data_IF_671177606664
#
_entry.id   IF_671177606664
#
_cell.length_a   1.000
_cell.length_b   1.000
_cell.length_c   1.000
_cell.angle_alpha   90.00
_cell.angle_beta   90.00
_cell.angle_gamma   90.00
#
_symmetry.space_group_name_H-M   'P 1'
#
loop_
_entity.id
_entity.type
_entity.pdbx_description
1 polymer ?
#
# COMPACT_ATOMS: atom_id res chain seq x y z
N UNK A 1 32.03 1.80 -15.95
CA UNK A 1 30.94 2.77 -16.51
C UNK A 1 30.48 2.12 -17.59
N UNK A 2 29.31 2.10 -17.64
CA UNK A 2 28.18 2.17 -18.53
C UNK A 2 27.46 3.02 -19.49
N UNK A 3 27.54 3.45 -20.59
CA UNK A 3 26.49 4.44 -21.18
C UNK A 3 24.65 3.66 -21.07
N UNK A 4 24.15 4.73 -20.38
CA UNK A 4 22.40 4.69 -20.70
C UNK A 4 22.30 4.19 -22.07
N UNK A 5 21.40 3.27 -22.46
CA UNK A 5 20.56 2.83 -23.60
C UNK A 5 19.64 4.41 -23.94
N UNK A 6 19.61 4.71 -25.33
CA UNK A 6 18.56 5.63 -25.59
C UNK A 6 17.48 5.03 -24.96
N UNK A 7 16.23 6.20 -24.68
CA UNK A 7 14.97 6.23 -24.26
C UNK A 7 15.25 5.88 -22.62
N UNK A 8 16.53 6.04 -21.36
CA UNK A 8 16.51 6.11 -20.49
C UNK A 8 16.69 7.39 -20.20
N UNK A 9 16.86 8.40 -20.54
CA UNK A 9 17.14 9.94 -20.58
C UNK A 9 15.40 10.40 -20.25
N UNK A 10 14.49 9.40 -20.41
CA UNK A 10 13.22 10.41 -19.90
C UNK A 10 12.85 10.84 -18.49
N UNK A 11 12.31 11.60 -17.89
CA UNK A 11 11.82 12.34 -17.09
C UNK A 11 11.35 10.93 -15.91
N UNK A 12 10.94 10.26 -16.24
CA UNK A 12 10.68 9.13 -15.42
C UNK A 12 11.81 8.22 -14.73
N UNK A 13 12.88 8.11 -15.85
CA UNK A 13 14.38 7.73 -15.28
C UNK A 13 14.97 8.83 -14.42
N UNK A 14 14.48 9.50 -15.17
CA UNK A 14 15.69 10.58 -14.16
C UNK A 14 14.84 11.75 -12.98
N UNK A 15 14.18 11.44 -12.79
CA UNK A 15 12.74 12.05 -11.90
C UNK A 15 11.82 11.39 -10.87
N UNK A 16 11.65 10.08 -11.26
CA UNK A 16 10.83 9.21 -11.16
C UNK A 16 9.12 9.57 -11.88
N UNK A 17 9.73 10.62 -12.59
CA UNK A 17 8.25 11.35 -13.24
C UNK A 17 7.12 9.61 -13.57
N UNK A 18 6.78 9.15 -13.13
CA UNK A 18 5.80 7.82 -13.36
C UNK A 18 5.00 7.73 -12.33
N UNK A 19 3.70 7.13 -13.13
CA UNK A 19 2.83 7.09 -11.95
C UNK A 19 2.08 5.66 -12.19
N UNK A 20 1.83 4.75 -10.93
CA UNK A 20 1.51 3.79 -10.79
C UNK A 20 0.93 2.67 -10.19
N UNK A 21 0.14 1.58 -10.64
CA UNK A 21 -0.71 0.73 -9.70
C UNK A 21 0.00 -0.94 -9.43
N UNK A 22 -0.84 -1.40 -8.55
CA UNK A 22 -0.07 -2.86 -8.38
C UNK A 22 -1.87 -3.47 -7.97
N UNK A 23 -2.11 -3.71 -8.74
CA UNK A 23 -3.10 -4.92 -8.83
C UNK A 23 -3.03 -6.29 -7.78
N UNK A 24 -3.61 -6.57 -7.27
CA UNK A 24 -3.60 -8.23 -7.00
C UNK A 24 -4.35 -8.90 -8.52
N UNK A 25 -4.44 -9.98 -8.67
CA UNK A 25 -4.55 -10.61 -10.04
C UNK A 25 -4.85 -12.75 -9.16
N UNK A 26 -6.20 -13.29 -9.88
CA UNK A 26 -6.62 -14.21 -9.71
C UNK A 26 -6.70 -15.40 -10.68
N UNK A 27 -6.21 -16.20 -11.01
CA UNK A 27 -6.70 -17.07 -12.09
C UNK A 27 -6.41 -15.83 -13.68
N UNK A 28 -5.49 -15.36 -13.84
CA UNK A 28 -5.43 -14.10 -14.41
C UNK A 28 -6.05 -12.90 -14.68
N UNK A 29 -7.47 -13.31 -14.07
CA UNK A 29 -8.32 -11.59 -13.79
C UNK A 29 -7.71 -10.89 -12.68
N UNK A 30 -7.50 -9.35 -13.41
CA UNK A 30 -7.19 -8.63 -12.15
C UNK A 30 -8.65 -8.05 -11.35
N UNK A 31 -8.28 -8.21 -10.03
CA UNK A 31 -9.08 -7.50 -9.00
C UNK A 31 -9.19 -6.11 -8.93
N UNK A 32 -10.46 -5.78 -8.59
CA UNK A 32 -11.08 -4.47 -8.51
C UNK A 32 -10.19 -3.08 -9.85
N UNK A 33 -9.63 -3.43 -10.91
CA UNK A 33 -9.48 -3.07 -12.00
C UNK A 33 -9.58 -2.09 -12.00
N UNK A 34 -10.91 -1.50 -12.59
CA UNK A 34 -12.11 -0.29 -12.49
C UNK A 34 -11.09 0.94 -11.47
N UNK A 35 -11.15 0.35 -10.15
CA UNK A 35 -10.50 1.64 -8.87
C UNK A 35 -9.26 1.56 -9.02
N UNK A 36 -8.63 0.57 -9.13
CA UNK A 36 -6.72 0.87 -9.64
C UNK A 36 -6.65 1.95 -11.43
N UNK A 37 -7.45 1.65 -12.26
CA UNK A 37 -7.06 2.57 -13.10
C UNK A 37 -7.77 3.71 -12.65
N UNK A 38 -8.96 4.03 -12.32
CA UNK A 38 -9.57 5.62 -11.70
C UNK A 38 -7.81 6.35 -11.19
N UNK A 39 -7.59 5.59 -10.11
CA UNK A 39 -6.59 6.05 -9.07
C UNK A 39 -5.11 6.43 -9.95
N UNK A 40 -5.26 5.28 -11.12
CA UNK A 40 -3.80 5.67 -11.31
C UNK A 40 -4.15 6.87 -12.67
N UNK A 41 -5.16 7.14 -13.20
CA UNK A 41 -5.63 8.00 -14.04
C UNK A 41 -5.77 9.72 -13.11
N UNK A 42 -6.32 9.46 -12.25
CA UNK A 42 -5.84 10.49 -11.75
C UNK A 42 -4.42 10.81 -11.25
N UNK A 43 -3.54 10.28 -10.61
CA UNK A 43 -2.16 10.39 -10.40
C UNK A 43 -1.47 10.58 -11.93
N UNK A 44 -1.83 10.03 -13.08
CA UNK A 44 -1.34 10.65 -14.42
C UNK A 44 -1.66 12.12 -14.89
N UNK A 45 -3.03 12.69 -14.16
CA UNK A 45 -3.51 13.73 -14.30
C UNK A 45 -2.66 14.67 -13.59
N UNK A 46 -2.38 14.26 -12.53
CA UNK A 46 -1.97 15.21 -11.57
C UNK A 46 0.09 15.30 -11.86
N UNK A 47 0.42 14.47 -12.71
CA UNK A 47 2.11 14.68 -13.45
C UNK A 47 1.89 14.94 -14.73
N UNK A 48 0.70 15.51 -14.81
CA UNK A 48 1.39 15.87 -17.08
C UNK A 48 1.05 14.89 -17.45
N UNK A 49 0.89 12.99 -17.01
CA UNK A 49 1.26 12.18 -17.56
C UNK A 49 -0.16 12.01 -18.84
N UNK A 50 0.52 11.25 -19.81
CA UNK A 50 -0.71 10.54 -20.72
C UNK A 50 -1.78 9.70 -19.97
N UNK A 51 -3.47 9.45 -20.33
CA UNK A 51 -3.91 8.66 -19.64
C UNK A 51 -3.54 7.50 -19.54
N UNK A 52 -4.18 6.43 -18.80
CA UNK A 52 -3.57 4.70 -18.83
C UNK A 52 -4.58 3.91 -19.54
N UNK A 53 -3.47 3.22 -20.83
CA UNK A 53 -4.42 2.33 -21.36
C UNK A 53 -5.74 1.52 -20.07
N UNK A 54 -6.74 1.45 -20.89
CA UNK A 54 -8.05 1.18 -20.14
C UNK A 54 -7.71 -0.73 -20.20
N UNK A 55 -7.52 -1.00 -21.70
CA UNK A 55 -7.61 -2.61 -21.46
C UNK A 55 -6.27 -3.06 -21.17
N UNK A 56 -6.55 -4.27 -20.17
CA UNK A 56 -5.65 -4.81 -20.04
C UNK A 56 -4.81 -5.79 -20.80
N UNK A 57 -3.60 -6.42 -21.45
CA UNK A 57 -3.08 -7.42 -21.83
C UNK A 57 -3.52 -8.70 -21.04
N UNK A 58 -3.33 -9.93 -22.06
CA UNK A 58 -3.90 -11.28 -21.75
C UNK A 58 -2.65 -11.34 -20.80
N UNK A 59 -3.16 -11.74 -19.13
CA UNK A 59 -2.50 -12.29 -18.13
C UNK A 59 -2.47 -13.66 -17.65
N UNK A 60 -1.38 -13.89 -17.58
CA UNK A 60 -0.95 -15.35 -16.76
C UNK A 60 -2.00 -15.92 -16.21
N UNK A 61 -2.54 -17.43 -16.04
CA UNK A 61 -3.60 -17.42 -15.10
C UNK A 61 -2.69 -17.94 -14.04
N UNK A 62 -2.24 -17.24 -13.05
CA UNK A 62 -1.43 -17.58 -11.57
C UNK A 62 -2.76 -17.77 -10.69
N UNK A 63 -2.45 -18.90 -9.86
CA UNK A 63 -3.55 -18.99 -8.74
C UNK A 63 -3.35 -17.51 -8.20
N UNK A 64 -2.18 -16.95 -7.80
CA UNK A 64 -2.44 -15.41 -7.25
C UNK A 64 -0.76 -14.49 -7.55
N UNK A 65 -1.10 -13.74 -8.81
CA UNK A 65 0.02 -13.04 -9.30
C UNK A 65 -0.41 -10.82 -8.48
N UNK A 66 1.00 -10.59 -8.86
CA UNK A 66 0.41 -9.17 -8.71
C UNK A 66 1.50 -8.67 -10.29
N UNK A 67 0.16 -7.72 -10.70
CA UNK A 67 0.07 -7.07 -12.00
C UNK A 67 0.51 -5.30 -11.46
N UNK A 68 1.59 -5.11 -11.69
CA UNK A 68 2.43 -3.57 -11.97
C UNK A 68 1.87 -2.66 -13.22
N UNK A 69 1.36 -2.07 -13.07
CA UNK A 69 0.88 -1.02 -14.11
C UNK A 69 1.60 0.36 -13.75
N UNK A 70 2.42 0.89 -14.95
CA UNK A 70 3.28 1.88 -14.97
C UNK A 70 3.23 2.92 -16.03
N UNK A 71 2.70 3.73 -15.59
CA UNK A 71 2.47 5.18 -16.46
C UNK A 71 3.68 6.20 -16.94
N UNK A 72 4.23 6.12 -17.62
CA UNK A 72 5.32 7.79 -18.08
C UNK A 72 5.01 8.33 -19.62
N UNK A 73 6.18 9.43 -19.73
CA UNK A 73 5.87 10.03 -21.03
C UNK A 73 5.91 9.12 -22.37
N UNK A 74 6.56 8.13 -22.18
CA UNK A 74 6.64 7.27 -23.14
C UNK A 74 5.78 5.94 -23.72
N UNK A 75 4.36 6.05 -22.06
CA UNK A 75 3.50 4.99 -22.12
C UNK A 75 2.89 4.47 -21.19
N UNK A 76 2.27 3.20 -21.50
CA UNK A 76 1.75 2.67 -20.42
C UNK A 76 2.82 1.00 -20.32
N UNK A 77 3.13 0.84 -19.51
CA UNK A 77 3.52 -0.93 -19.24
C UNK A 77 3.28 -1.50 -17.99
N UNK A 78 3.08 -2.88 -18.55
CA UNK A 78 2.72 -3.92 -17.54
C UNK A 78 3.81 -4.73 -16.76
N UNK A 79 3.70 -5.06 -16.02
CA UNK A 79 4.67 -6.17 -15.25
C UNK A 79 3.64 -7.19 -14.66
N UNK A 80 3.39 -8.51 -15.20
CA UNK A 80 3.14 -9.37 -14.12
C UNK A 80 3.62 -10.31 -13.73
N UNK A 81 3.46 -10.83 -12.70
CA UNK A 81 4.34 -11.77 -11.75
C UNK A 81 3.31 -13.07 -10.84
N UNK A 82 3.90 -14.09 -10.68
CA UNK A 82 3.15 -15.15 -9.48
C UNK A 82 3.58 -14.24 -8.19
N UNK A 83 2.64 -14.02 -7.34
CA UNK A 83 2.17 -13.86 -6.12
C UNK A 83 2.47 -15.24 -5.16
N UNK A 84 3.87 -15.17 -4.63
CA UNK A 84 3.95 -16.19 -3.65
C UNK A 84 4.41 -16.11 -2.21
N UNK A 85 3.36 -15.53 -1.82
CA UNK A 85 3.47 -15.14 0.15
C UNK A 85 4.09 -16.02 0.94
N UNK A 86 4.58 -15.69 1.96
CA UNK A 86 4.98 -16.42 2.82
C UNK A 86 3.66 -17.19 3.87
N UNK A 87 4.24 -17.96 5.19
CA UNK A 87 2.86 -18.39 5.89
C UNK A 87 2.13 -17.43 6.27
N UNK A 88 0.88 -17.64 6.16
CA UNK A 88 -0.04 -16.38 6.62
C UNK A 88 0.83 -16.27 8.87
N UNK A 89 0.68 -14.76 9.09
CA UNK A 89 1.14 -14.83 10.11
C UNK A 89 0.17 -14.52 11.14
N UNK A 90 0.14 -15.87 11.37
CA UNK A 90 -1.50 -15.97 12.10
C UNK A 90 -0.90 -15.15 13.52
N UNK A 91 -0.39 -14.95 14.17
CA UNK A 91 -0.19 -14.15 15.25
C UNK A 91 -0.06 -12.07 15.05
N UNK A 92 -0.47 -12.25 13.68
CA UNK A 92 -0.44 -10.74 13.40
C UNK A 92 0.97 -10.04 12.83
N UNK A 93 1.04 -9.18 12.63
CA UNK A 93 2.49 -8.52 12.21
C UNK A 93 3.04 -7.42 13.61
N UNK A 94 3.92 -7.33 13.11
CA UNK A 94 5.12 -6.24 13.93
C UNK A 94 5.29 -4.83 13.09
N UNK A 95 4.66 -3.68 13.47
CA UNK A 95 5.13 -2.29 13.03
C UNK A 95 6.25 -1.41 13.39
N UNK A 96 6.75 -0.65 12.97
CA UNK A 96 7.37 0.29 13.35
C UNK A 96 7.28 1.94 13.00
N UNK A 97 7.47 2.74 13.84
CA UNK A 97 6.98 3.82 13.06
C UNK A 97 8.17 4.45 12.65
N UNK A 98 8.73 4.78 11.95
CA UNK A 98 9.57 5.26 11.39
C UNK A 98 9.84 6.86 10.73
N UNK A 99 11.08 7.82 11.00
CA UNK A 99 10.99 9.16 11.18
C UNK A 99 11.54 9.40 9.52
N UNK A 100 10.51 8.51 8.92
CA UNK A 100 11.29 8.96 7.45
C UNK A 100 9.34 9.77 6.98
N UNK A 101 9.20 11.08 6.33
CA UNK A 101 8.44 11.37 5.75
C UNK A 101 8.38 11.61 4.57
N UNK A 102 7.02 10.90 3.73
CA UNK A 102 6.38 11.07 2.57
C UNK A 102 6.39 12.63 2.17
N UNK A 103 6.53 12.96 1.09
CA UNK A 103 6.50 14.45 0.56
C UNK A 103 5.21 14.88 0.60
N UNK A 104 4.73 15.83 1.25
CA UNK A 104 3.10 15.77 0.97
C UNK A 104 2.15 16.13 -0.18
N UNK A 105 2.88 16.56 -1.12
CA UNK A 105 2.10 16.86 -2.62
C UNK A 105 1.89 15.66 -3.12
N UNK A 106 2.99 14.59 -2.28
CA UNK A 106 2.96 13.65 -3.72
C UNK A 106 2.62 12.13 -2.62
N UNK A 107 2.31 11.97 -1.41
CA UNK A 107 1.97 11.38 -0.54
C UNK A 107 0.18 10.87 -0.99
N UNK A 108 -0.55 11.60 -1.53
CA UNK A 108 -1.74 11.19 -1.97
C UNK A 108 -2.09 10.34 -3.35
N UNK A 109 -0.90 10.48 -3.96
CA UNK A 109 -0.45 9.74 -5.38
C UNK A 109 0.40 8.54 -5.37
N UNK A 110 0.18 7.96 -6.20
CA UNK A 110 1.26 6.80 -6.51
C UNK A 110 2.14 6.76 -7.40
N UNK A 111 3.11 7.64 -7.15
CA UNK A 111 3.92 8.03 -8.38
C UNK A 111 5.27 7.32 -7.67
N UNK A 112 6.13 6.94 -9.36
CA UNK A 112 8.02 6.72 -9.12
C UNK A 112 8.70 7.06 -8.39
N UNK A 113 8.46 8.20 -7.57
CA UNK A 113 9.21 8.75 -6.61
C UNK A 113 8.88 8.20 -5.24
N UNK A 114 9.09 6.98 -4.90
CA UNK A 114 8.47 6.14 -4.03
C UNK A 114 9.82 5.83 -2.90
N UNK A 115 11.14 7.16 -2.68
CA UNK A 115 12.19 6.47 -2.04
C UNK A 115 11.94 6.91 -0.85
N UNK A 116 10.82 7.56 -0.30
CA UNK A 116 10.60 7.67 0.88
C UNK A 116 10.05 6.38 1.88
N UNK A 117 9.11 5.70 1.16
CA UNK A 117 8.47 3.90 1.09
C UNK A 117 9.47 3.22 1.53
N UNK A 118 10.92 3.16 0.31
CA UNK A 118 11.68 2.23 0.42
C UNK A 118 12.22 2.26 1.72
N UNK A 119 12.95 3.35 1.83
CA UNK A 119 13.26 3.56 3.38
C UNK A 119 12.97 3.21 4.59
N UNK A 120 11.64 3.65 4.63
CA UNK A 120 11.06 3.28 5.43
C UNK A 120 10.65 1.34 5.86
N UNK A 121 10.91 0.88 4.49
CA UNK A 121 10.68 -0.63 4.16
C UNK A 121 12.06 -0.99 5.19
N UNK A 122 13.22 -0.10 4.60
CA UNK A 122 14.55 -0.91 5.15
C UNK A 122 14.44 -0.35 6.93
N UNK A 123 14.18 0.37 7.13
CA UNK A 123 13.94 0.46 8.51
C UNK A 123 13.44 -0.22 9.34
N UNK A 124 12.12 -0.74 8.34
CA UNK A 124 11.01 -1.67 9.30
C UNK A 124 12.04 -3.12 9.39
N UNK A 125 12.84 -3.70 7.83
CA UNK A 125 13.90 -4.74 7.89
C UNK A 125 14.77 -4.69 8.40
N UNK A 126 15.58 -3.76 9.25
CA UNK A 126 16.47 -3.28 10.49
C UNK A 126 16.02 -3.33 11.83
N UNK A 127 14.70 -3.55 11.73
CA UNK A 127 13.74 -3.62 13.01
C UNK A 127 13.41 -4.84 13.37
N UNK A 128 13.43 -5.89 12.06
CA UNK A 128 13.13 -7.19 11.81
C UNK A 128 11.62 -7.32 12.64
N UNK A 129 10.73 -6.48 11.52
CA UNK A 129 9.31 -5.87 11.76
C UNK A 129 8.67 -6.04 10.23
N UNK A 130 7.78 -6.50 9.90
CA UNK A 130 6.99 -6.48 8.85
C UNK A 130 6.76 -4.97 8.20
N UNK A 131 6.90 -4.48 8.48
CA UNK A 131 6.18 -3.08 7.94
C UNK A 131 6.41 -1.40 8.57
N UNK A 132 6.76 -0.64 7.69
CA UNK A 132 6.93 0.71 8.44
C UNK A 132 6.22 1.59 8.12
N UNK A 133 5.75 2.10 9.26
CA UNK A 133 5.11 3.48 8.78
C UNK A 133 5.48 4.81 8.91
N UNK A 134 4.94 5.71 7.64
CA UNK A 134 5.59 6.89 7.88
C UNK A 134 4.75 7.73 8.91
N UNK A 135 5.39 8.85 9.15
CA UNK A 135 4.78 10.40 9.41
C UNK A 135 4.68 11.31 8.83
N UNK A 136 3.49 12.41 9.07
CA UNK A 136 4.17 13.38 8.74
C UNK A 136 5.10 14.58 9.53
N UNK A 137 5.28 15.92 8.79
CA UNK A 137 5.59 16.60 9.75
C UNK A 137 5.71 16.86 11.21
N UNK A 138 4.47 17.04 11.48
CA UNK A 138 3.68 16.96 12.82
C UNK A 138 3.53 15.81 13.35
N UNK A 139 4.09 14.87 13.34
CA UNK A 139 4.09 13.22 13.61
C UNK A 139 2.69 12.75 13.58
N UNK A 140 2.21 12.63 12.64
CA UNK A 140 0.71 12.16 12.71
C UNK A 140 0.92 10.87 11.58
N UNK A 141 0.42 9.19 11.70
CA UNK A 141 0.64 8.43 10.53
C UNK A 141 -0.25 8.99 9.61
N UNK A 142 0.83 8.93 8.43
CA UNK A 142 0.08 8.75 7.24
C UNK A 142 0.02 7.75 6.22
N UNK A 143 1.29 6.87 6.08
CA UNK A 143 0.74 5.65 5.53
C UNK A 143 1.89 4.71 5.82
N UNK A 144 1.75 3.38 5.05
CA UNK A 144 2.78 1.72 5.32
C UNK A 144 3.46 2.35 4.31
N UNK A 145 5.07 1.34 4.58
CA UNK A 145 6.18 1.57 3.37
C UNK A 145 5.99 0.67 2.09
N UNK A 146 4.90 -0.50 2.18
CA UNK A 146 4.01 -1.03 0.92
C UNK A 146 2.72 -1.18 1.09
N UNK A 147 1.53 -0.90 2.31
CA UNK A 147 0.36 -1.33 2.82
C UNK A 147 0.38 0.37 3.50
N UNK A 148 -1.39 0.54 3.58
CA UNK A 148 -2.20 1.58 4.04
C UNK A 148 -2.59 1.04 5.21
N UNK A 149 -2.25 2.10 6.48
CA UNK A 149 -2.80 1.75 7.70
C UNK A 149 -4.41 1.76 7.91
N UNK A 150 -4.82 0.97 8.98
CA UNK A 150 -6.14 0.63 9.30
C UNK A 150 -6.57 0.58 10.95
N UNK A 151 -7.16 1.90 11.54
CA UNK A 151 -6.87 1.70 12.77
C UNK A 151 -8.53 1.78 13.04
N UNK A 152 -8.74 1.07 14.33
CA UNK A 152 -10.10 0.79 15.17
C UNK A 152 -9.70 2.31 16.58
N UNK A 153 -10.28 3.06 17.04
CA UNK A 153 -9.78 4.15 18.00
C UNK A 153 -11.23 4.41 18.52
N UNK A 154 -11.73 3.92 20.04
CA UNK A 154 -13.20 4.44 20.63
C UNK A 154 -13.93 3.47 20.07
N UNK A 155 -14.02 2.49 19.71
CA UNK A 155 -14.79 1.28 18.91
C UNK A 155 -14.88 1.40 17.38
N UNK A 156 -14.56 2.70 16.98
CA UNK A 156 -14.97 3.52 15.66
C UNK A 156 -13.51 2.84 14.05
N UNK A 157 -13.69 2.93 12.76
CA UNK A 157 -12.29 2.45 12.12
C UNK A 157 -12.34 4.05 11.92
N UNK A 158 -11.08 3.94 11.90
CA UNK A 158 -10.12 5.35 11.13
C UNK A 158 -8.85 5.24 10.30
N UNK A 159 -9.11 5.67 9.06
CA UNK A 159 -8.12 6.02 8.48
C UNK A 159 -7.38 7.05 8.26
N UNK A 160 -5.93 7.01 9.13
CA UNK A 160 -5.15 8.49 8.45
C UNK A 160 -5.20 8.81 7.60
N UNK A 161 -4.97 10.09 7.88
CA UNK A 161 -5.33 11.21 6.88
C UNK A 161 -3.95 11.71 6.40
N UNK A 162 -3.63 12.12 4.79
CA UNK A 162 -2.55 12.97 4.59
C UNK A 162 -1.62 11.64 3.13
N UNK A 163 -1.87 9.96 3.59
CA UNK A 163 -1.16 9.47 2.77
C UNK A 163 -2.05 8.68 1.46
N UNK A 164 -1.74 7.96 0.73
CA UNK A 164 -2.47 7.32 -0.61
C UNK A 164 -3.42 6.37 -0.48
N UNK A 165 -4.80 6.91 -0.50
CA UNK A 165 -5.79 6.54 -0.87
C UNK A 165 -5.77 4.92 -1.52
N UNK A 166 -5.94 3.91 -0.18
CA UNK A 166 -5.70 2.59 -0.57
C UNK A 166 -6.58 2.26 -0.88
N UNK A 167 -6.58 1.26 -1.62
CA UNK A 167 -7.84 0.38 -2.07
C UNK A 167 -8.31 -0.82 -1.27
N UNK A 168 -7.48 -1.54 -1.09
CA UNK A 168 -7.58 -2.67 -0.05
C UNK A 168 -8.66 -1.96 0.88
N UNK A 169 -7.85 -1.41 1.50
CA UNK A 169 -8.58 -0.34 2.92
C UNK A 169 -10.35 -0.42 2.70
N UNK A 170 -10.05 0.95 1.30
CA UNK A 170 -11.51 1.08 0.97
C UNK A 170 -12.77 0.15 0.44
N UNK A 171 -11.94 -1.09 0.24
CA UNK A 171 -12.85 -1.90 0.12
C UNK A 171 -13.68 -3.01 1.28
N UNK A 172 -12.32 -3.03 2.26
CA UNK A 172 -12.33 -3.32 3.44
C UNK A 172 -13.69 -2.46 4.64
N UNK A 173 -13.61 -1.10 4.36
CA UNK A 173 -14.14 -0.41 5.07
C UNK A 173 -15.97 -0.11 4.95
N UNK A 174 -16.22 -0.57 3.43
CA UNK A 174 -17.49 -0.19 2.60
C UNK A 174 -18.51 -0.70 3.07
N UNK A 175 -19.15 -0.11 3.48
CA UNK A 175 -20.51 -0.73 4.09
C UNK A 175 -20.53 0.13 5.75
N UNK A 176 -18.76 0.32 6.04
CA UNK A 176 -18.88 0.03 7.88
C UNK A 176 -18.82 1.81 7.98
N UNK A 177 -19.49 1.62 8.90
CA UNK A 177 -18.97 3.52 9.89
C UNK A 177 -17.33 3.80 10.09
N UNK A 178 -16.53 4.45 9.09
CA UNK A 178 -15.51 4.73 9.64
C UNK A 178 -15.34 6.62 9.40
N UNK A 179 -14.11 6.67 9.77
CA UNK A 179 -14.11 8.35 9.67
C UNK A 179 -12.36 8.62 9.07
N UNK A 180 -12.30 9.48 8.33
CA UNK A 180 -10.47 9.73 8.11
C UNK A 180 -10.23 11.15 8.75
N UNK A 181 -9.16 11.05 9.67
CA UNK A 181 -8.61 11.86 10.18
C UNK A 181 -7.36 12.14 10.46
N UNK A 182 -6.06 12.97 11.03
CA UNK A 182 -5.01 12.97 11.23
C UNK A 182 -5.14 12.02 12.52
N UNK A 183 -3.98 10.86 12.80
CA UNK A 183 -3.77 10.28 14.21
C UNK A 183 -2.83 10.65 14.78
N UNK A 184 -2.15 11.47 15.40
CA UNK A 184 -1.13 11.06 16.09
C UNK A 184 -0.47 9.98 16.85
N UNK A 185 1.22 9.82 16.06
CA UNK A 185 1.48 8.87 16.59
C UNK A 185 2.19 8.95 17.98
N UNK A 186 2.00 10.28 18.86
CA UNK A 186 1.99 10.21 20.62
C UNK A 186 0.81 9.64 21.36
N UNK A 187 -0.67 9.27 20.52
CA UNK A 187 -1.42 9.10 21.48
C UNK A 187 -1.88 7.61 21.04
N UNK A 188 -1.44 6.84 20.79
CA UNK A 188 -1.43 5.06 20.95
C UNK A 188 -2.52 4.77 21.69
N UNK A 189 -2.34 5.19 23.09
CA UNK A 189 -3.48 4.69 24.32
C UNK A 189 -4.87 4.47 23.94
N UNK A 190 -5.42 5.25 22.68
CA UNK A 190 -6.68 5.24 22.16
C UNK A 190 -7.08 3.86 21.10
N UNK A 191 -5.52 3.68 20.28
CA UNK A 191 -5.84 2.58 19.43
C UNK A 191 -6.48 1.57 20.11
N UNK A 192 -7.23 0.28 19.77
CA UNK A 192 -7.57 -0.38 20.40
C UNK A 192 -7.54 -1.90 19.45
N UNK A 193 -7.19 -1.36 18.35
CA UNK A 193 -6.71 -2.64 17.05
C UNK A 193 -6.18 -1.79 15.87
N UNK A 194 -5.47 -3.12 15.09
CA UNK A 194 -4.74 -2.08 14.01
C UNK A 194 -4.60 -3.18 12.68
N UNK A 195 -4.87 -2.77 11.76
CA UNK A 195 -4.36 -3.55 10.42
C UNK A 195 -3.50 -2.97 9.12
N UNK A 196 -2.73 -3.63 8.69
CA UNK A 196 -2.05 -2.80 7.57
C UNK A 196 -3.45 -3.69 6.01
N UNK A 197 -3.01 -2.76 5.05
CA UNK A 197 -3.85 -3.24 3.64
C UNK A 197 -3.67 -2.92 2.31
N UNK A 198 -3.18 -3.93 1.94
CA UNK A 198 -2.55 -3.53 0.29
C UNK A 198 -2.48 -5.19 -0.34
N UNK A 199 -2.91 -4.84 -1.94
CA UNK A 199 -2.83 -5.66 -3.06
C UNK A 199 -2.20 -7.22 -2.54
N UNK A 200 -0.84 -6.72 -1.80
CA UNK A 200 0.05 -8.15 -1.68
C UNK A 200 -0.37 -8.68 -1.01
N UNK A 201 -1.27 -8.45 0.23
CA UNK A 201 -1.05 -8.62 1.62
C UNK A 201 -2.54 -9.35 1.77
N UNK A 202 -3.48 -8.19 1.29
CA UNK A 202 -4.84 -8.33 1.43
C UNK A 202 -5.07 -7.43 3.28
N UNK A 203 -5.86 -7.79 3.99
CA UNK A 203 -5.98 -6.87 5.45
C UNK A 203 -5.12 -8.05 6.14
N UNK A 204 -4.36 -7.20 7.16
CA UNK A 204 -3.45 -8.16 8.13
C UNK A 204 -3.59 -7.63 9.26
N UNK A 205 -4.07 -8.10 10.30
CA UNK A 205 -3.40 -7.51 12.00
C UNK A 205 -2.48 -7.00 12.27
N UNK A 206 -2.25 -6.31 12.86
CA UNK A 206 -1.18 -5.73 13.78
C UNK A 206 -1.14 -6.01 15.32
N UNK A 207 -0.35 -6.91 15.53
CA UNK A 207 0.12 -7.73 16.92
C UNK A 207 0.47 -6.21 17.76
N UNK A 208 1.63 -5.57 17.11
CA UNK A 208 2.81 -4.78 18.11
C UNK A 208 3.00 -3.65 17.37
N UNK A 209 3.15 -2.38 17.65
CA UNK A 209 3.47 -0.94 17.21
C UNK A 209 4.50 -0.67 18.63
N UNK A 210 5.75 -0.48 17.59
CA UNK A 210 7.11 0.46 18.18
C UNK A 210 7.31 1.69 17.88
N UNK A 211 8.41 1.99 18.28
CA UNK A 211 8.30 3.93 18.21
C UNK A 211 9.80 3.90 18.93
N UNK A 212 10.20 5.28 18.70
CA UNK A 212 10.62 6.21 19.89
C UNK A 212 9.96 6.48 20.87
N UNK A 213 10.56 5.69 22.07
CA UNK A 213 9.78 5.91 23.65
C UNK A 213 8.27 5.28 23.51
N UNK A 214 7.96 3.95 22.72
CA UNK A 214 6.54 3.86 22.42
C UNK A 214 6.49 1.97 22.01
N UNK A 215 6.32 1.43 22.99
CA UNK A 215 5.46 -0.10 22.37
C UNK A 215 4.22 -0.50 23.00
N UNK A 216 2.95 -0.84 22.36
CA UNK A 216 2.22 -0.45 22.18
C UNK A 216 1.49 -1.99 21.61
N UNK A 217 0.99 -3.36 22.66
CA UNK A 217 0.65 -4.70 21.99
C UNK A 217 -0.75 -4.40 21.63
N UNK A 218 -1.32 -4.95 20.69
CA UNK A 218 -3.13 -4.70 19.76
C UNK A 218 -3.20 -6.17 20.30
N UNK A 219 -4.69 -6.92 20.38
CA UNK A 219 -5.28 -7.78 20.29
C UNK A 219 -4.78 -8.22 18.86
N UNK A 220 -5.41 -9.84 17.87
CA UNK A 220 -5.22 -10.18 17.18
C UNK A 220 -6.19 -10.47 16.38
N UNK A 221 -6.92 -9.81 15.87
CA UNK A 221 -8.12 -9.78 14.84
C UNK A 221 -8.26 -9.82 13.47
N UNK A 222 -8.32 -11.44 12.90
CA UNK A 222 -8.90 -11.37 11.15
C UNK A 222 -9.95 -11.22 11.44
N UNK A 223 -9.87 -10.36 10.10
CA UNK A 223 -11.08 -9.70 9.58
C UNK A 223 -11.99 -11.44 9.14
N UNK A 224 -13.06 -12.03 8.76
CA UNK A 224 -13.66 -12.53 8.21
C UNK A 224 -14.75 -11.93 7.00
N UNK A 225 -14.11 -12.56 5.68
CA UNK A 225 -14.42 -12.14 4.28
C UNK A 225 -14.11 -12.98 3.48
N UNK A 226 -15.21 -13.07 2.45
CA UNK A 226 -14.95 -13.79 1.13
C UNK A 226 -14.53 -12.97 -0.07
N UNK A 227 -14.10 -11.63 0.02
CA UNK A 227 -13.12 -11.15 -0.80
C UNK A 227 -11.92 -11.31 -1.04
N UNK A 228 -11.89 -11.51 -2.21
CA UNK A 228 -10.08 -11.99 -2.70
C UNK A 228 -9.10 -10.96 -2.81
N UNK A 229 -9.64 -9.47 -2.39
CA UNK A 229 -8.46 -8.70 -2.44
C UNK A 229 -8.39 -8.40 -0.71
N UNK A 230 -8.85 -8.84 0.04
CA UNK A 230 -8.73 -8.65 1.09
C UNK A 230 -8.40 -9.94 2.07
N UNK A 231 -8.81 -11.30 1.51
CA UNK A 231 -7.99 -12.46 2.11
C UNK A 231 -6.34 -12.60 2.05
N UNK A 232 -5.64 -13.15 3.07
CA UNK A 232 -4.41 -13.62 2.42
C UNK A 232 -3.70 -14.18 1.31
N UNK A 233 -3.12 -13.99 0.40
CA UNK A 233 -2.87 -14.44 -0.98
C UNK A 233 -2.34 -16.10 -0.32
N UNK A 234 -2.91 -17.04 -0.98
CA UNK A 234 -2.22 -18.90 -1.05
C UNK A 234 -3.99 -19.08 0.23
N UNK A 235 -4.34 -18.37 0.90
CA UNK A 235 -5.69 -19.64 1.34
C UNK A 235 -6.72 -19.78 0.07
N UNK A 236 -7.20 -21.07 0.88
CA UNK A 236 -8.22 -21.61 0.16
C UNK A 236 -9.32 -21.10 0.91
N UNK A 237 -10.66 -20.04 0.37
CA UNK A 237 -11.41 -20.19 0.91
C UNK A 237 -12.40 -21.38 1.02
N UNK A 238 -12.47 -21.78 2.15
CA UNK A 238 -13.56 -22.56 2.66
C UNK A 238 -15.10 -22.92 2.47
#
# INVERSE_FOLDING_TARGET
MNILPAGLDDAAWLHGASAFTTVRTRQGAALNWPAHWARLAGTCTFLGLPAPETELPALEAFAWGLLRVTVTAGGTFALHRPLTPGPRPVAGVRVVLTDIQPHPQLAAHKTGNYLPYRLAAQQAAAAGVFEGWLLDATGHVVDGSRTSPLLEIGGRLVLPAGGLPGLTRAAFVQGQDFETRPVSAAEPSEVSRAWICGAGVGIVPVQEITGPGLRLSLPVQWPETEDWELVWPGEEMV
#
